data_IF_659192826004
#
_entry.id   IF_659192826004
#
_cell.length_a   1.000
_cell.length_b   1.000
_cell.length_c   1.000
_cell.angle_alpha   90.00
_cell.angle_beta   90.00
_cell.angle_gamma   90.00
#
_symmetry.space_group_name_H-M   'P 1'
#
loop_
_entity.id
_entity.type
_entity.pdbx_description
1 polymer ?
#
# COMPACT_ATOMS: atom_id res chain seq x y z
N UNK A 1 -4.16 15.60 -18.04
CA UNK A 1 -5.61 15.33 -17.04
C UNK A 1 -5.13 14.89 -15.67
N UNK A 2 -4.93 15.74 -14.41
CA UNK A 2 -4.51 14.79 -13.16
C UNK A 2 -4.88 13.49 -12.88
N UNK A 3 -4.25 12.74 -13.18
CA UNK A 3 -4.54 11.17 -12.56
C UNK A 3 -5.68 10.94 -11.25
N UNK A 4 -4.77 11.59 -10.39
CA UNK A 4 -5.57 11.75 -9.15
C UNK A 4 -6.37 13.31 -8.28
N UNK A 5 -6.94 13.31 -7.32
CA UNK A 5 -7.13 14.52 -6.95
C UNK A 5 -6.07 15.45 -6.28
N UNK A 6 -6.06 16.83 -6.01
CA UNK A 6 -5.10 17.33 -5.70
C UNK A 6 -4.27 17.13 -4.76
N UNK A 7 -5.61 16.83 -3.51
CA UNK A 7 -5.14 16.25 -2.06
C UNK A 7 -4.44 14.96 -2.37
N UNK A 8 -4.98 13.97 -3.19
CA UNK A 8 -4.67 13.07 -3.48
C UNK A 8 -2.82 13.08 -3.78
N UNK A 9 -2.71 13.66 -4.96
CA UNK A 9 -1.75 13.87 -5.28
C UNK A 9 -0.79 14.16 -4.31
N UNK A 10 -0.87 15.55 -3.30
CA UNK A 10 0.01 16.21 -2.45
C UNK A 10 -0.21 14.76 -1.36
N UNK A 11 -0.52 13.73 -1.30
CA UNK A 11 -0.09 12.89 -0.21
C UNK A 11 1.06 11.99 -0.90
N UNK A 12 0.36 11.55 -1.84
CA UNK A 12 1.63 10.88 -2.73
C UNK A 12 2.69 11.26 -3.51
N UNK A 13 2.78 12.73 -3.32
CA UNK A 13 4.24 13.36 -3.29
C UNK A 13 5.00 13.92 -1.98
N UNK A 14 4.68 12.93 -1.01
CA UNK A 14 5.06 13.54 0.32
C UNK A 14 6.46 12.64 0.78
N UNK A 15 7.41 13.69 0.79
CA UNK A 15 8.58 13.36 0.81
C UNK A 15 9.01 12.07 1.83
N UNK A 16 9.79 11.48 1.60
CA UNK A 16 9.81 10.10 2.81
C UNK A 16 9.03 9.37 2.67
N UNK A 17 8.20 8.57 1.76
CA UNK A 17 7.16 7.92 1.83
C UNK A 17 8.12 6.39 2.03
N UNK A 18 7.49 5.34 2.27
CA UNK A 18 7.86 4.37 2.22
C UNK A 18 9.24 3.71 2.61
N UNK A 19 10.40 5.03 3.46
CA UNK A 19 11.80 5.07 3.53
C UNK A 19 11.55 4.14 4.84
N UNK A 20 11.40 4.02 5.64
CA UNK A 20 10.81 2.62 6.90
C UNK A 20 10.03 1.72 6.46
N UNK A 21 9.87 0.20 6.33
CA UNK A 21 9.36 -1.00 6.53
C UNK A 21 9.11 -0.92 7.59
N UNK A 22 8.91 -0.74 8.62
CA UNK A 22 8.64 -0.81 9.56
C UNK A 22 8.37 0.78 10.49
N UNK A 23 7.65 1.49 10.48
CA UNK A 23 7.28 2.96 10.61
C UNK A 23 6.83 2.92 12.64
N UNK A 24 6.72 3.50 13.09
CA UNK A 24 5.93 4.01 14.48
C UNK A 24 5.29 4.94 14.85
N UNK A 25 5.50 5.75 13.83
CA UNK A 25 4.94 7.19 14.16
C UNK A 25 4.38 7.29 12.32
N UNK A 26 3.68 8.45 12.43
CA UNK A 26 3.19 9.17 10.93
C UNK A 26 4.30 9.75 10.40
N UNK A 27 4.43 9.49 9.42
CA UNK A 27 5.20 10.42 8.38
C UNK A 27 5.11 12.04 8.58
N UNK A 28 3.93 12.36 8.44
CA UNK A 28 3.71 14.12 8.41
C UNK A 28 2.27 14.44 8.75
N UNK A 29 2.26 14.56 10.52
CA UNK A 29 1.11 14.86 11.70
C UNK A 29 0.23 15.97 10.62
N UNK A 30 1.33 17.08 10.13
CA UNK A 30 -0.59 18.15 9.23
C UNK A 30 -1.00 17.67 8.28
N UNK A 31 -0.42 16.62 7.30
CA UNK A 31 -0.86 15.99 6.22
C UNK A 31 -2.07 14.81 6.78
N UNK A 32 -1.71 14.03 7.67
CA UNK A 32 -2.49 13.15 8.46
C UNK A 32 -3.46 14.19 9.66
N UNK A 33 -3.32 15.09 10.04
CA UNK A 33 -5.07 15.61 10.18
C UNK A 33 -5.48 16.64 9.43
N UNK A 34 -4.72 16.57 8.64
CA UNK A 34 -5.80 16.95 7.10
C UNK A 34 -6.78 15.57 6.10
N UNK A 35 -6.17 14.73 6.23
CA UNK A 35 -6.38 13.89 5.56
C UNK A 35 -7.57 12.95 6.75
N UNK A 36 -7.26 13.27 7.88
CA UNK A 36 -8.90 12.78 8.86
C UNK A 36 -9.84 13.73 8.80
N UNK A 37 -9.35 14.97 8.34
CA UNK A 37 -10.30 16.32 8.62
C UNK A 37 -11.30 16.05 6.71
N UNK A 38 -10.75 15.65 5.82
CA UNK A 38 -11.24 15.23 4.34
C UNK A 38 -12.07 14.17 4.50
N UNK A 39 -13.29 14.87 3.81
CA UNK A 39 -13.81 13.94 3.33
C UNK A 39 -14.54 13.21 1.94
N UNK A 40 -14.64 12.54 1.68
CA UNK A 40 -15.15 11.99 0.25
C UNK A 40 -15.25 12.36 -0.79
N UNK A 41 -15.88 13.78 -0.74
CA UNK A 41 -16.15 14.63 -1.83
C UNK A 41 -14.53 15.54 -2.19
N UNK A 42 -13.57 15.82 -0.83
CA UNK A 42 -12.56 16.53 -0.79
C UNK A 42 -11.11 15.26 -1.74
N UNK A 43 -11.85 14.61 -1.16
CA UNK A 43 -10.27 13.13 -1.80
C UNK A 43 -11.04 12.93 -3.61
N UNK A 44 -12.20 13.20 -3.75
CA UNK A 44 -12.33 12.68 -5.19
C UNK A 44 -12.61 13.99 -6.25
N UNK A 45 -12.05 15.14 -5.81
CA UNK A 45 -12.66 16.41 -6.52
C UNK A 45 -14.10 16.61 -7.01
N UNK A 46 -14.82 16.34 -5.95
CA UNK A 46 -16.46 16.40 -5.71
C UNK A 46 -16.64 15.48 -6.64
N UNK A 47 -16.26 14.64 -7.61
CA UNK A 47 -16.49 13.70 -8.34
C UNK A 47 -17.21 12.58 -7.63
N UNK A 48 -18.10 11.70 -8.47
CA UNK A 48 -19.10 10.78 -7.77
C UNK A 48 -17.71 9.43 -8.12
N UNK A 49 -18.19 8.88 -6.69
CA UNK A 49 -17.38 7.48 -6.45
C UNK A 49 -18.85 6.31 -6.85
N UNK A 50 -18.14 5.91 -8.12
CA UNK A 50 -19.06 4.35 -8.91
C UNK A 50 -19.28 3.22 -8.30
N UNK A 51 -17.85 3.19 -7.29
CA UNK A 51 -17.47 2.06 -6.73
C UNK A 51 -17.05 2.40 -4.75
N UNK A 52 -17.70 2.61 -3.87
CA UNK A 52 -17.44 3.16 -2.45
C UNK A 52 -16.53 1.96 -2.12
N UNK A 53 -16.80 0.79 -1.39
CA UNK A 53 -15.75 -0.12 -1.39
C UNK A 53 -14.05 -0.52 -1.91
N UNK A 54 -14.38 0.25 -3.16
CA UNK A 54 -12.74 0.30 -3.72
C UNK A 54 -12.25 1.67 -3.36
N UNK A 55 -13.11 2.81 -3.39
CA UNK A 55 -12.57 3.85 -2.34
C UNK A 55 -12.29 4.29 -1.12
N UNK A 56 -13.01 3.29 -0.03
CA UNK A 56 -12.65 3.03 0.97
C UNK A 56 -11.13 2.57 1.32
N UNK A 57 -10.68 1.53 0.09
CA UNK A 57 -9.08 1.20 0.09
C UNK A 57 -8.37 2.32 -0.29
N UNK A 58 -8.56 2.96 -1.51
CA UNK A 58 -7.75 4.50 -1.43
C UNK A 58 -7.92 5.31 0.06
N UNK A 59 -8.40 5.70 0.70
CA UNK A 59 -8.42 6.20 1.67
C UNK A 59 -7.74 5.30 2.50
N UNK A 60 -7.73 3.90 2.93
CA UNK A 60 -6.67 3.46 3.76
C UNK A 60 -5.44 3.61 3.24
N UNK A 61 -5.18 3.01 1.89
CA UNK A 61 -4.31 3.60 1.44
C UNK A 61 -3.37 5.18 1.11
N UNK A 62 -4.14 5.92 1.23
CA UNK A 62 -3.36 7.42 2.06
C UNK A 62 -3.03 7.49 3.47
N UNK A 63 -3.88 6.76 4.03
CA UNK A 63 -3.38 6.59 5.89
C UNK A 63 -2.00 5.88 5.83
N UNK A 64 -2.12 4.50 4.69
CA UNK A 64 -0.62 4.01 5.09
C UNK A 64 0.26 4.57 4.33
N UNK A 65 0.36 5.04 3.23
CA UNK A 65 1.35 6.41 2.84
C UNK A 65 1.96 7.37 3.82
N UNK A 66 1.19 7.77 4.97
CA UNK A 66 1.55 8.49 5.47
C UNK A 66 1.86 7.59 6.76
N UNK A 67 2.36 6.68 6.78
CA UNK A 67 2.55 5.68 7.97
C UNK A 67 1.56 5.74 9.15
N UNK A 68 0.53 6.57 8.95
CA UNK A 68 -0.90 6.21 9.94
C UNK A 68 -1.03 4.86 10.13
N UNK A 69 -0.55 3.67 10.58
CA UNK A 69 -0.68 2.30 10.58
C UNK A 69 -1.92 2.10 11.33
N UNK A 70 -2.31 2.87 12.81
CA UNK A 70 -3.49 2.68 13.26
C UNK A 70 -5.04 2.32 12.44
N UNK A 71 -4.76 4.00 11.81
CA UNK A 71 -5.96 4.58 10.93
C UNK A 71 -5.97 3.30 9.48
N UNK A 72 -5.14 2.97 8.79
CA UNK A 72 -4.86 2.03 7.91
C UNK A 72 -5.23 0.60 8.39
N UNK A 73 -5.09 0.18 8.91
CA UNK A 73 -5.28 -1.16 9.81
C UNK A 73 -6.62 -0.99 10.07
N UNK A 74 -8.13 -0.27 10.45
CA UNK A 74 -8.77 0.15 10.58
C UNK A 74 -9.43 -0.45 9.60
N UNK A 75 -9.34 0.60 8.73
CA UNK A 75 -10.29 0.71 7.39
C UNK A 75 -10.08 -0.87 6.56
N UNK A 76 -8.72 -1.25 6.70
CA UNK A 76 -8.49 -2.80 5.77
C UNK A 76 -8.83 -4.10 6.94
N UNK A 77 -8.86 -3.94 8.17
CA UNK A 77 -9.81 -4.74 8.81
C UNK A 77 -11.25 -4.87 8.93
N UNK A 78 -11.72 -3.91 8.54
CA UNK A 78 -13.34 -3.99 8.20
C UNK A 78 -13.76 -3.95 6.49
N UNK A 79 -12.73 -3.98 5.71
CA UNK A 79 -12.81 -4.09 4.13
C UNK A 79 -12.69 -5.62 3.58
N UNK A 80 -13.68 -6.33 3.34
CA UNK A 80 -13.69 -7.60 2.90
C UNK A 80 -13.45 -8.01 1.36
N UNK A 81 -12.89 -9.47 0.87
CA UNK A 81 -12.74 -10.23 -0.16
C UNK A 81 -11.14 -9.71 -0.33
N UNK A 82 -10.55 -10.44 -1.51
CA UNK A 82 -9.27 -10.63 -1.64
C UNK A 82 -8.45 -9.33 -1.63
N UNK A 83 -8.92 -8.21 -2.00
CA UNK A 83 -7.83 -6.72 -2.12
C UNK A 83 -7.80 -6.23 -0.80
N UNK A 84 -9.19 -6.65 0.14
CA UNK A 84 -9.15 -5.83 1.31
C UNK A 84 -8.29 -6.69 1.99
N UNK A 85 -8.08 -7.70 1.99
CA UNK A 85 -6.76 -9.12 2.66
C UNK A 85 -5.83 -8.76 1.99
N UNK A 86 -5.74 -8.64 1.30
CA UNK A 86 -4.06 -8.05 0.60
C UNK A 86 -3.61 -6.77 0.97
N UNK A 87 -4.51 -5.75 1.39
CA UNK A 87 -4.20 -4.34 2.28
C UNK A 87 -3.95 -5.16 3.47
N UNK A 88 -4.41 -5.39 4.27
CA UNK A 88 -4.41 -5.93 5.81
C UNK A 88 -2.78 -6.65 5.74
N UNK A 89 -2.42 -8.02 5.04
CA UNK A 89 -1.14 -8.26 4.81
C UNK A 89 -0.24 -7.30 4.45
N UNK A 90 -0.56 -6.45 3.29
CA UNK A 90 0.82 -5.20 3.41
C UNK A 90 0.98 -4.10 4.83
N UNK A 91 -0.19 -4.36 5.25
CA UNK A 91 -0.06 -3.79 6.63
C UNK A 91 0.43 -4.07 7.73
N UNK A 92 0.35 -5.59 8.14
CA UNK A 92 0.54 -6.17 9.59
C UNK A 92 2.72 -6.15 9.03
N UNK A 93 2.84 -6.34 7.67
CA UNK A 93 3.74 -6.81 7.22
C UNK A 93 5.10 -5.52 7.95
N UNK A 94 4.26 -3.68 7.86
CA UNK A 94 4.69 -2.58 8.35
C UNK A 94 4.59 -2.56 9.62
N UNK A 95 3.38 -3.32 10.27
CA UNK A 95 3.72 -3.50 11.93
C UNK A 95 4.86 -3.93 12.04
N UNK A 96 5.62 -5.34 10.76
CA UNK A 96 6.44 -6.26 11.23
C UNK A 96 6.28 -7.70 12.53
N UNK A 97 4.75 -7.67 11.87
CA UNK A 97 3.94 -9.02 12.19
C UNK A 97 4.00 -9.95 10.50
N UNK A 98 4.85 -10.13 10.89
CA UNK A 98 5.29 -10.90 9.44
C UNK A 98 4.67 -12.71 8.95
N UNK A 99 3.97 -13.04 10.17
CA UNK A 99 3.34 -14.01 10.70
C UNK A 99 1.66 -13.96 10.20
N UNK A 100 1.09 -12.77 10.23
CA UNK A 100 -0.28 -12.31 10.68
C UNK A 100 -0.25 -11.73 8.98
N UNK A 101 0.96 -10.98 8.36
CA UNK A 101 1.11 -11.30 7.14
C UNK A 101 0.83 -12.05 5.94
N UNK A 102 1.36 -13.09 6.05
CA UNK A 102 1.64 -14.42 5.10
C UNK A 102 0.00 -14.86 5.34
N UNK A 103 -0.59 -14.88 6.62
CA UNK A 103 -2.11 -15.40 6.57
C UNK A 103 -2.84 -14.47 5.68
N UNK A 104 -2.74 -13.47 6.35
CA UNK A 104 -3.35 -12.36 5.00
C UNK A 104 -3.64 -12.33 3.40
N UNK A 105 -2.32 -12.77 3.32
CA UNK A 105 -1.75 -12.96 2.21
C UNK A 105 -2.46 -14.06 1.35
N UNK A 106 -2.30 -15.59 2.23
CA UNK A 106 -2.81 -16.31 1.70
C UNK A 106 -4.52 -16.34 1.47
N UNK A 107 -4.90 -15.58 2.35
CA UNK A 107 -6.69 -15.23 2.57
C UNK A 107 -6.49 -14.34 1.08
N UNK A 108 -5.71 -13.12 0.37
CA UNK A 108 -6.41 -12.62 -0.44
C UNK A 108 -6.16 -13.75 -1.78
N UNK A 109 -4.76 -14.56 -1.92
CA UNK A 109 -4.73 -14.99 -3.05
C UNK A 109 -3.82 -14.65 -3.93
N UNK A 110 -4.04 -14.59 -5.45
CA UNK A 110 -3.60 -13.79 -6.68
C UNK A 110 -4.16 -12.63 -7.12
N UNK A 111 -4.27 -11.43 -6.76
CA UNK A 111 -5.14 -10.52 -7.49
C UNK A 111 -4.52 -10.01 -8.97
N UNK A 112 -5.58 -9.79 -9.61
CA UNK A 112 -5.68 -8.91 -11.22
C UNK A 112 -4.54 -7.84 -11.86
N UNK A 113 -4.21 -7.77 -10.48
CA UNK A 113 -2.28 -6.97 -10.79
C UNK A 113 -1.47 -7.23 -10.83
N UNK A 114 -1.09 -8.76 -10.11
CA UNK A 114 -0.12 -9.25 -9.55
C UNK A 114 1.19 -8.97 -10.96
N UNK A 115 0.51 -9.62 -12.62
CA UNK A 115 1.40 -9.27 -13.91
C UNK A 115 1.77 -8.25 -13.95
N UNK A 116 1.35 -6.50 -13.60
CA UNK A 116 1.80 -6.04 -13.55
C UNK A 116 2.61 -5.22 -12.32
N UNK A 117 2.12 -5.83 -11.19
CA UNK A 117 3.21 -5.38 -10.45
C UNK A 117 4.86 -5.55 -10.50
N UNK A 118 4.46 -7.46 -10.82
CA UNK A 118 5.81 -7.98 -11.20
C UNK A 118 6.79 -7.55 -12.32
N UNK A 119 6.28 -7.19 -13.16
CA UNK A 119 6.81 -6.31 -13.83
C UNK A 119 7.76 -5.35 -13.36
N UNK A 120 7.18 -4.50 -13.34
CA UNK A 120 7.59 -3.46 -12.51
C UNK A 120 8.96 -3.60 -11.42
N UNK A 121 8.41 -4.52 -10.36
CA UNK A 121 9.20 -5.35 -9.21
C UNK A 121 10.25 -5.91 -9.81
N UNK A 122 10.43 -6.50 -10.97
CA UNK A 122 11.51 -7.50 -11.44
C UNK A 122 13.17 -5.59 -12.12
N UNK A 123 12.19 -4.58 -12.05
CA UNK A 123 13.65 -3.72 -12.30
C UNK A 123 13.98 -3.22 -11.08
N UNK A 124 13.62 -3.68 -9.99
CA UNK A 124 13.93 -2.98 -8.48
C UNK A 124 14.92 -4.33 -8.01
N UNK A 125 14.20 -5.44 -7.89
CA UNK A 125 14.67 -6.84 -7.09
C UNK A 125 15.00 -8.05 -8.28
N UNK A 126 16.38 -8.35 -8.02
CA UNK A 126 16.78 -9.62 -8.71
C UNK A 126 16.02 -10.98 -8.44
N UNK A 127 15.91 -11.13 -6.49
CA UNK A 127 14.90 -12.09 -6.30
C UNK A 127 13.97 -12.01 -7.44
N UNK A 128 13.23 -11.11 -6.95
CA UNK A 128 11.49 -10.90 -7.53
C UNK A 128 12.20 -11.30 -9.53
N UNK A 129 12.73 -10.96 -9.49
CA UNK A 129 12.61 -11.15 -11.22
C UNK A 129 13.43 -12.66 -11.61
N UNK A 130 13.51 -13.36 -10.57
CA UNK A 130 13.40 -14.95 -10.13
C UNK A 130 12.39 -15.46 -10.54
N UNK A 131 10.97 -14.79 -9.61
CA UNK A 131 10.17 -15.26 -9.93
C UNK A 131 9.27 -15.31 -10.95
N UNK A 132 7.92 -16.15 -10.92
CA UNK A 132 6.93 -16.34 -12.37
C UNK A 132 5.86 -15.17 -12.17
N UNK A 133 5.93 -14.71 -11.21
CA UNK A 133 4.77 -13.71 -10.94
C UNK A 133 5.23 -12.96 -9.52
N UNK A 134 4.60 -11.83 -9.10
CA UNK A 134 4.64 -11.13 -7.86
C UNK A 134 4.55 -12.18 -7.01
N UNK A 135 5.66 -11.95 -5.99
CA UNK A 135 5.45 -12.87 -4.65
C UNK A 135 5.47 -12.41 -3.18
N UNK A 136 4.57 -12.04 -2.41
CA UNK A 136 4.70 -11.25 -0.96
C UNK A 136 4.67 -12.17 -0.28
N UNK A 137 5.13 -13.39 -0.26
CA UNK A 137 5.45 -14.23 0.40
C UNK A 137 7.30 -13.95 0.83
N UNK A 138 7.77 -13.94 -0.78
CA UNK A 138 9.25 -13.66 -0.50
C UNK A 138 9.36 -12.25 -0.02
N UNK A 139 8.49 -10.88 -0.69
CA UNK A 139 9.02 -10.08 -0.19
C UNK A 139 8.91 -9.61 1.44
N UNK A 140 7.75 -10.22 1.92
CA UNK A 140 7.45 -10.46 3.41
C UNK A 140 9.00 -11.42 4.24
N UNK A 141 9.57 -12.22 3.74
CA UNK A 141 10.47 -12.81 4.26
C UNK A 141 11.44 -12.29 4.31
N UNK A 142 11.86 -11.18 2.89
CA UNK A 142 13.11 -10.32 3.23
C UNK A 142 13.30 -9.48 3.81
N UNK A 143 11.98 -8.52 4.16
CA UNK A 143 11.96 -7.81 4.98
C UNK A 143 11.82 -7.99 6.67
N UNK A 144 11.33 -9.47 6.86
CA UNK A 144 11.84 -10.00 8.60
C UNK A 144 13.09 -10.74 8.73
N UNK A 145 13.99 -10.65 7.57
CA UNK A 145 15.18 -10.93 7.48
C UNK A 145 16.52 -9.27 7.87
N UNK A 146 15.58 -8.54 6.93
CA UNK A 146 16.26 -7.04 6.81
C UNK A 146 15.86 -6.35 8.90
N UNK A 147 14.68 -6.68 9.17
CA UNK A 147 14.65 -6.10 10.87
C UNK A 147 15.32 -7.45 11.53
N UNK A 148 16.03 -8.26 11.06
CA UNK A 148 17.27 -9.10 12.06
C UNK A 148 18.77 -9.03 11.58
N UNK A 149 19.01 -7.70 10.84
CA UNK A 149 20.50 -6.91 10.51
C UNK A 149 20.64 -7.33 9.38
N UNK A 150 19.91 -7.60 8.04
CA UNK A 150 20.31 -7.55 6.61
C UNK A 150 19.98 -5.94 6.38
N UNK A 151 20.77 -4.96 6.65
CA UNK A 151 20.37 -3.56 6.16
C UNK A 151 21.07 -3.97 4.76
N UNK A 152 21.88 -3.94 4.32
CA UNK A 152 22.42 -3.98 2.92
C UNK A 152 20.91 -4.01 1.65
N UNK A 153 19.92 -4.75 2.37
CA UNK A 153 19.19 -4.82 1.94
C UNK A 153 17.77 -3.45 1.67
N UNK A 154 18.08 -2.65 2.53
CA UNK A 154 17.02 -2.11 2.94
C UNK A 154 16.43 -1.06 1.50
N UNK A 155 17.63 -0.42 1.08
CA UNK A 155 17.03 0.28 0.00
C UNK A 155 16.00 -0.34 -1.36
N UNK A 156 16.74 -1.64 -1.35
CA UNK A 156 15.76 -2.50 -2.69
C UNK A 156 14.05 -2.57 -2.15
N UNK A 157 13.89 -3.09 -0.67
CA UNK A 157 13.00 -2.97 -0.29
C UNK A 157 11.98 -2.22 0.16
N UNK A 158 12.60 -0.91 -0.02
CA UNK A 158 11.58 0.27 0.34
C UNK A 158 10.88 0.37 -1.20
N UNK A 159 11.92 0.09 -2.06
CA UNK A 159 11.90 0.14 -3.66
C UNK A 159 10.54 -0.82 -3.59
N UNK A 160 10.63 -1.71 -3.77
CA UNK A 160 9.75 -2.90 -3.72
C UNK A 160 8.24 -2.49 -3.04
N UNK A 161 8.75 -1.96 -1.65
CA UNK A 161 7.24 -1.68 -0.93
C UNK A 161 6.62 -0.18 -1.58
N UNK A 162 7.16 0.84 -2.28
CA UNK A 162 6.75 2.21 -2.76
C UNK A 162 6.41 0.86 -4.35
N UNK A 163 6.91 0.30 -5.29
CA UNK A 163 6.17 -0.51 -6.52
C UNK A 163 4.72 -0.99 -6.15
N UNK A 164 4.74 -1.72 -4.96
CA UNK A 164 3.75 -2.81 -4.46
C UNK A 164 2.85 -2.13 -4.31
N UNK A 165 3.08 -0.51 -3.58
CA UNK A 165 1.69 0.26 -2.88
C UNK A 165 1.31 1.12 -3.95
N UNK A 166 2.21 1.81 -4.65
CA UNK A 166 1.69 2.19 -6.36
C UNK A 166 0.95 1.74 -7.05
N UNK A 167 0.99 0.35 -7.45
CA UNK A 167 0.16 0.15 -7.98
C UNK A 167 -0.81 -0.37 -7.59
N UNK A 168 -0.91 -1.30 -6.30
CA UNK A 168 -1.91 -1.39 -5.39
C UNK A 168 -3.41 -0.39 -5.72
N UNK A 169 -2.49 1.29 -5.22
CA UNK A 169 -3.05 2.24 -5.10
C UNK A 169 -3.80 2.48 -5.98
N UNK A 170 -2.92 2.26 -7.55
CA UNK A 170 -3.70 2.96 -8.67
C UNK A 170 -4.61 2.17 -8.80
N UNK A 171 -4.72 0.78 -9.01
CA UNK A 171 -5.78 -0.06 -9.07
C UNK A 171 -6.97 -0.14 -8.67
N UNK A 172 -6.95 0.21 -7.26
CA UNK A 172 -8.26 0.61 -6.23
C UNK A 172 -8.90 2.03 -6.71
N UNK A 173 -7.76 3.39 -7.27
CA UNK A 173 -8.40 4.64 -7.59
C UNK A 173 -9.13 3.70 -8.67
N UNK A 174 -8.60 3.35 -10.20
CA UNK A 174 -8.99 3.24 -11.39
C UNK A 174 -10.41 2.37 -11.07
N UNK A 175 -10.20 1.57 -10.52
CA UNK A 175 -11.77 0.23 -9.95
C UNK A 175 -12.72 1.39 -9.21
N UNK A 176 -12.39 2.32 -8.52
CA UNK A 176 -13.00 3.28 -8.04
C UNK A 176 -14.24 4.37 -8.93
N UNK A 177 -13.62 3.94 -10.02
CA UNK A 177 -14.96 4.73 -11.00
C UNK A 177 -15.73 5.83 -10.59
N UNK A 178 -14.62 6.82 -10.66
CA UNK A 178 -15.11 8.56 -10.37
C UNK A 178 -15.65 8.66 -11.72
N UNK A 179 -16.60 9.36 -11.65
CA UNK A 179 -17.17 10.34 -13.09
C UNK A 179 -17.19 11.67 -12.31
#
# INVERSE_FOLDING_TARGET
MKTYSDFIDRVLRAEGRFRKLIPTEPLDYDLLLQLRAADDATLSDQRAIGKPAMFTLVRGGLFYALDAIDEAHKIFQDSPGDLGSYWHGMMHRREGDFDNARYWFRRAGKLPIFDELHRTACEHSADMARQDTWDPYLFTGECEQARFGAEESLKELADLQRVEFEGLFDYCWRQSELK
#
